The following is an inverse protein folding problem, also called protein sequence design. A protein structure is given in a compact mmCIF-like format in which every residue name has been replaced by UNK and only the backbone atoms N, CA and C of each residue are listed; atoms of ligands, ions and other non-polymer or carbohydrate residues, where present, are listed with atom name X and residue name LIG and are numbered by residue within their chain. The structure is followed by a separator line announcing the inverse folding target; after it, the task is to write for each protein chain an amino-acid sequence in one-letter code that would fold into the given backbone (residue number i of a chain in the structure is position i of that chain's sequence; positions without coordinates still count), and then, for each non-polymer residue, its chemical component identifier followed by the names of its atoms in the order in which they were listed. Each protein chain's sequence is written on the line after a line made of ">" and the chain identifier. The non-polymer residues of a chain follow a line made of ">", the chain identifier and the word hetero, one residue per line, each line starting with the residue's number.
data_IF_592752434352
#
_entry.id   IF_592752434352
#
_cell.length_a   1.000
_cell.length_b   1.000
_cell.length_c   1.000
_cell.angle_alpha   90.00
_cell.angle_beta   90.00
_cell.angle_gamma   90.00
#
_symmetry.space_group_name_H-M   'P 1'
#
loop_
_entity.id
_entity.type
_entity.pdbx_description
1 polymer ?
#
# COMPACT_ATOMS: atom_id res chain seq x y z
N UNK A 1 1.36 -1.69 10.70
CA UNK A 1 2.10 -2.62 9.98
C UNK A 1 2.97 -2.03 8.82
N UNK A 2 4.28 -3.26 8.68
CA UNK A 2 5.26 -2.84 7.75
C UNK A 2 5.29 -3.63 6.20
N UNK A 3 5.37 -2.77 5.09
CA UNK A 3 5.29 -3.49 3.52
C UNK A 3 6.85 -2.98 3.40
N UNK A 4 7.34 -4.07 2.59
CA UNK A 4 8.52 -4.52 1.66
C UNK A 4 7.80 -4.47 0.19
N UNK A 5 8.41 -3.22 -0.73
CA UNK A 5 7.67 -3.62 -1.96
C UNK A 5 8.51 -3.04 -3.20
N UNK A 6 8.30 -3.11 -4.23
CA UNK A 6 8.89 -2.84 -5.40
C UNK A 6 9.06 -1.52 -5.71
N UNK A 7 9.73 -0.55 -6.29
CA UNK A 7 9.18 0.88 -6.98
C UNK A 7 8.38 0.97 -7.52
N UNK A 8 7.16 2.07 -7.65
CA UNK A 8 6.17 2.43 -8.31
C UNK A 8 5.43 1.38 -7.52
N UNK A 9 4.94 0.76 -6.22
CA UNK A 9 3.83 0.88 -5.36
C UNK A 9 3.18 1.74 -5.01
N UNK A 10 1.82 2.21 -5.20
CA UNK A 10 1.28 2.87 -4.57
C UNK A 10 0.72 2.31 -3.55
N UNK A 11 1.36 2.71 -2.07
CA UNK A 11 0.92 2.51 -0.60
C UNK A 11 -0.64 2.33 -0.29
N UNK A 12 -0.63 3.84 -0.33
CA UNK A 12 -2.72 4.48 -0.53
C UNK A 12 -3.47 3.67 -0.90
N UNK A 13 -3.27 3.37 -2.37
CA UNK A 13 -4.08 2.29 -2.90
C UNK A 13 -4.27 1.02 -2.91
N UNK A 14 -2.75 0.28 -2.54
CA UNK A 14 -3.05 -0.83 -1.31
C UNK A 14 -4.06 -1.23 -0.35
N UNK A 15 -4.04 -0.12 0.18
CA UNK A 15 -4.65 -0.16 1.62
C UNK A 15 -6.51 0.40 1.17
N UNK A 16 -6.22 1.87 0.27
CA UNK A 16 -7.87 2.23 0.27
C UNK A 16 -8.44 0.82 -1.05
N UNK A 17 -7.67 0.24 -2.00
CA UNK A 17 -8.67 -0.41 -3.04
C UNK A 17 -8.73 0.76 -4.16
N UNK A 18 -8.31 1.83 -3.92
CA UNK A 18 -8.88 2.57 -5.10
C UNK A 18 -10.07 2.54 -5.36
N UNK A 19 -11.28 2.78 -5.03
CA UNK A 19 -12.36 2.75 -5.23
C UNK A 19 -12.58 1.09 -6.61
N UNK A 20 -11.87 0.18 -6.44
CA UNK A 20 -11.66 -1.10 -7.00
C UNK A 20 -11.07 -1.02 -7.86
N UNK A 21 -10.08 -0.02 -8.15
CA UNK A 21 -9.37 -0.39 -9.58
C UNK A 21 -7.44 -1.17 -8.77
N UNK A 22 -7.21 -1.23 -7.92
CA UNK A 22 -6.25 -1.99 -7.56
C UNK A 22 -6.81 -3.33 -6.28
N UNK A 23 -6.58 -4.59 -7.13
CA UNK A 23 -6.89 -5.55 -6.55
C UNK A 23 -5.47 -6.88 -6.43
N UNK A 24 -5.10 -7.45 -5.34
CA UNK A 24 -6.26 -7.29 -3.76
C UNK A 24 -5.68 -5.84 -3.13
N UNK A 25 -6.99 -5.21 -2.51
CA UNK A 25 -6.35 -4.50 -1.59
C UNK A 25 -6.70 -4.64 -0.09
N UNK A 26 -6.80 -4.20 0.69
CA UNK A 26 -6.60 -4.66 2.25
C UNK A 26 -7.83 -4.23 2.39
N UNK A 27 -8.51 -3.28 1.88
CA UNK A 27 -10.32 -2.65 2.15
C UNK A 27 -10.98 -4.08 1.94
N UNK A 28 -10.45 -4.41 0.59
CA UNK A 28 -11.33 -5.12 0.18
C UNK A 28 -11.41 -6.93 1.12
N UNK A 29 -10.27 -7.17 1.11
CA UNK A 29 -9.74 -8.15 2.12
C UNK A 29 -10.39 -8.31 3.40
N UNK A 30 -10.50 -6.84 4.44
CA UNK A 30 -11.31 -6.67 5.22
C UNK A 30 -13.20 -6.06 5.14
N UNK A 31 -13.43 -6.06 4.24
CA UNK A 31 -14.55 -6.09 3.84
C UNK A 31 -15.24 -4.39 4.59
N UNK A 32 -14.08 -3.49 4.16
CA UNK A 32 -13.97 -2.29 5.23
C UNK A 32 -13.29 -1.31 4.48
N UNK A 33 -14.21 -0.15 4.62
CA UNK A 33 -13.21 1.34 4.14
C UNK A 33 -12.22 1.45 5.56
N UNK A 34 -10.86 2.44 4.74
CA UNK A 34 -9.63 2.69 5.41
C UNK A 34 -10.31 4.35 5.12
N UNK A 35 -10.21 4.60 6.50
CA UNK A 35 -10.44 6.12 6.67
C UNK A 35 -9.66 7.37 6.56
N UNK A 36 -8.42 6.77 7.02
CA UNK A 36 -7.43 7.52 7.21
C UNK A 36 -6.10 6.83 7.29
N UNK A 37 -5.04 7.09 6.57
CA UNK A 37 -3.82 6.38 6.54
C UNK A 37 -2.83 7.03 6.78
N UNK A 38 -1.66 6.95 7.47
CA UNK A 38 -0.17 7.88 7.60
C UNK A 38 0.52 6.49 7.73
N UNK A 39 1.27 7.15 6.40
CA UNK A 39 2.37 6.11 5.49
C UNK A 39 3.76 7.47 6.15
N UNK A 40 4.82 6.36 6.79
CA UNK A 40 6.05 6.64 6.65
C UNK A 40 7.15 5.85 5.81
N UNK A 41 7.91 6.06 5.28
CA UNK A 41 8.82 5.60 4.77
C UNK A 41 10.15 5.28 5.90
N UNK A 42 10.20 3.59 5.73
CA UNK A 42 11.10 3.78 6.89
C UNK A 42 12.72 3.47 6.49
N UNK A 43 12.67 2.96 4.82
CA UNK A 43 14.09 2.59 4.02
C UNK A 43 13.65 2.88 2.50
N UNK A 44 15.04 2.78 1.94
CA UNK A 44 14.99 2.68 0.54
C UNK A 44 15.81 1.58 -0.13
N UNK A 45 15.61 0.35 -0.15
CA UNK A 45 16.61 -0.36 -0.76
C UNK A 45 17.10 -0.44 -2.61
N UNK A 46 18.99 0.10 -2.22
CA UNK A 46 19.10 0.16 -3.99
C UNK A 46 20.26 -1.00 -4.29
N UNK A 47 19.43 -1.81 -5.15
CA UNK A 47 20.35 -3.20 -5.67
C UNK A 47 21.60 -2.32 -6.19
N UNK A 48 22.66 -2.70 -6.82
CA UNK A 48 23.84 -2.36 -7.77
C UNK A 48 24.95 -0.84 -7.54
N UNK A 49 24.10 -0.33 -6.53
CA UNK A 49 25.69 0.73 -5.81
C UNK A 49 26.20 -0.13 -4.87
#
# INVERSE_FOLDING_TARGET
>A
FRIMCDGGLYIKELITGDEGRTQPSVSQLLNAKAKSIKLDVVDVLMEGY
#
